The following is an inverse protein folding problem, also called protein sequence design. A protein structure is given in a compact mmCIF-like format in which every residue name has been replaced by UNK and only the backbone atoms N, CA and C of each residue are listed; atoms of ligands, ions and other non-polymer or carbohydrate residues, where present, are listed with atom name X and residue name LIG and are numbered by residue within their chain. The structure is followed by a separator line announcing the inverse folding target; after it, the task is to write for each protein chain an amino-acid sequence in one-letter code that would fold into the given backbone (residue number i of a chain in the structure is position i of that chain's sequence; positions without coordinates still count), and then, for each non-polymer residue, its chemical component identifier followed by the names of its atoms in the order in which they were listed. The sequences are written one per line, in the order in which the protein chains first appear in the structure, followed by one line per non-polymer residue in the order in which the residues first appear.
data_IF_868423452561
#
_entry.id   IF_868423452561
#
_cell.length_a   1.000
_cell.length_b   1.000
_cell.length_c   1.000
_cell.angle_alpha   90.00
_cell.angle_beta   90.00
_cell.angle_gamma   90.00
#
_symmetry.space_group_name_H-M   'P 1'
#
loop_
_entity.id
_entity.type
_entity.pdbx_description
1 polymer ?
#
# COMPACT_ATOMS: atom_id res chain seq x y z
N UNK A 1 5.15 -8.10 9.62
CA UNK A 1 6.09 -7.07 9.61
C UNK A 1 6.99 -7.50 8.40
N UNK A 2 7.60 -6.42 7.47
CA UNK A 2 8.67 -7.49 6.18
C UNK A 2 9.72 -7.17 6.75
N UNK A 3 10.44 -8.23 6.78
CA UNK A 3 12.62 -8.88 7.06
C UNK A 3 13.06 -7.48 6.14
N UNK A 4 14.17 -7.63 6.94
CA UNK A 4 14.95 -6.86 6.16
C UNK A 4 15.70 -6.80 5.10
N UNK A 5 15.45 -8.28 4.71
CA UNK A 5 16.06 -8.58 3.17
C UNK A 5 15.02 -8.62 2.56
N UNK A 6 13.73 -8.58 2.69
CA UNK A 6 12.46 -8.12 1.52
C UNK A 6 12.41 -6.63 1.41
N UNK A 7 12.64 -5.95 2.85
CA UNK A 7 12.46 -4.15 2.38
C UNK A 7 13.42 -3.90 1.59
N UNK A 8 14.73 -4.46 1.61
CA UNK A 8 15.47 -3.69 0.54
C UNK A 8 15.56 -4.22 -0.74
N UNK A 9 15.24 -5.47 -1.16
CA UNK A 9 14.12 -6.05 -2.28
C UNK A 9 13.26 -5.35 -2.81
N UNK A 10 12.00 -4.61 -2.10
CA UNK A 10 11.57 -4.00 -2.50
C UNK A 10 11.58 -2.77 -2.72
N UNK A 11 12.54 -2.07 -2.15
CA UNK A 11 13.19 -0.62 -2.11
C UNK A 11 14.00 -0.76 -3.39
N UNK A 12 14.74 -1.36 -3.99
CA UNK A 12 15.22 -1.50 -5.24
C UNK A 12 14.46 -1.68 -6.33
N UNK A 13 13.10 -2.31 -6.02
CA UNK A 13 12.04 -2.46 -7.17
C UNK A 13 11.65 -0.89 -7.21
N UNK A 14 11.29 -0.43 -6.22
CA UNK A 14 10.70 0.79 -6.04
C UNK A 14 11.61 2.05 -6.54
N UNK A 15 12.45 2.24 -6.51
CA UNK A 15 13.93 2.86 -7.21
C UNK A 15 13.22 3.26 -8.78
N UNK A 16 13.10 1.53 -9.41
CA UNK A 16 12.43 1.83 -10.71
C UNK A 16 11.21 2.02 -11.44
N UNK A 17 10.72 2.42 -10.49
CA UNK A 17 8.96 3.19 -10.69
C UNK A 17 9.37 4.63 -11.06
N UNK A 18 8.79 4.92 -12.39
CA UNK A 18 8.37 6.12 -12.72
C UNK A 18 7.38 6.76 -12.95
N UNK A 19 6.39 6.45 -11.94
CA UNK A 19 5.14 7.19 -12.14
C UNK A 19 4.77 7.36 -10.36
N UNK A 20 3.31 8.37 -10.17
CA UNK A 20 3.06 8.21 -8.34
C UNK A 20 2.51 6.86 -8.33
N UNK A 21 2.24 6.08 -7.21
CA UNK A 21 1.43 4.87 -7.07
C UNK A 21 0.45 5.28 -5.90
N UNK A 22 -0.65 4.98 -5.77
CA UNK A 22 -1.39 5.56 -5.11
C UNK A 22 -2.36 4.08 -4.34
N UNK A 23 -1.98 3.60 -2.67
CA UNK A 23 -2.56 2.94 -1.98
C UNK A 23 -3.79 3.21 -1.40
N UNK A 24 -5.04 3.02 -1.65
CA UNK A 24 -6.18 3.02 -0.96
C UNK A 24 -6.18 1.59 -0.51
N UNK A 25 -6.06 1.63 1.05
CA UNK A 25 -6.17 0.46 2.06
C UNK A 25 -7.73 0.64 2.88
N UNK A 26 -8.55 -0.28 2.54
CA UNK A 26 -10.09 -0.30 3.18
C UNK A 26 -9.50 -1.20 4.74
N UNK A 27 -10.12 -0.70 5.29
CA UNK A 27 -9.19 -1.58 7.19
C UNK A 27 -10.48 -1.05 7.65
N UNK A 28 -10.89 -1.81 9.15
CA UNK A 28 -11.72 -1.82 9.96
C UNK A 28 -10.66 -2.04 11.49
N UNK A 29 -11.50 -2.64 12.34
CA UNK A 29 -10.50 -2.44 13.85
C UNK A 29 -10.66 -3.77 14.12
N UNK A 30 -10.14 -4.67 13.51
CA UNK A 30 -9.71 -5.85 13.93
C UNK A 30 -8.40 -6.25 13.37
N UNK A 31 -7.84 -7.55 14.00
CA UNK A 31 -6.35 -6.93 14.40
C UNK A 31 -5.69 -8.09 12.89
N UNK A 32 -6.61 -8.06 12.05
CA UNK A 32 -5.97 -8.18 10.55
C UNK A 32 -5.33 -6.65 9.84
N UNK A 33 -6.51 -5.80 9.98
CA UNK A 33 -6.38 -4.59 9.37
C UNK A 33 -5.32 -4.00 9.74
N UNK A 34 -5.28 -4.07 10.98
CA UNK A 34 -3.86 -3.84 11.73
C UNK A 34 -2.51 -4.07 11.77
N UNK A 35 -2.26 -5.34 11.40
CA UNK A 35 -1.11 -6.39 10.53
C UNK A 35 -1.16 -5.51 9.33
N UNK A 36 -1.99 -5.10 8.46
CA UNK A 36 -2.36 -4.67 7.10
C UNK A 36 -1.75 -3.00 6.89
N UNK A 37 -1.96 -2.16 8.05
CA UNK A 37 -1.90 -0.65 8.33
C UNK A 37 -0.58 -0.69 8.53
N UNK A 38 0.08 -1.51 9.39
CA UNK A 38 1.67 -1.79 9.67
C UNK A 38 2.51 -2.20 8.41
N UNK A 39 2.05 -3.28 7.42
CA UNK A 39 2.86 -3.62 6.16
C UNK A 39 2.43 -2.06 5.31
N UNK A 40 1.47 -1.70 4.92
CA UNK A 40 1.39 -0.28 4.07
C UNK A 40 1.93 0.63 4.65
N UNK A 41 1.99 1.09 6.10
CA UNK A 41 3.27 2.12 6.40
C UNK A 41 4.44 1.83 5.84
N UNK A 42 4.55 0.33 6.52
CA UNK A 42 6.36 0.06 5.65
C UNK A 42 6.44 0.36 4.43
N UNK A 43 5.47 0.01 3.53
CA UNK A 43 5.87 0.37 2.43
C UNK A 43 6.00 1.49 1.72
N UNK A 44 5.05 2.58 2.27
CA UNK A 44 5.03 4.27 2.18
C UNK A 44 6.42 4.42 2.51
N UNK A 45 6.96 4.11 3.91
CA UNK A 45 8.50 4.80 3.90
C UNK A 45 9.33 4.31 3.12
N UNK A 46 9.23 3.03 2.29
CA UNK A 46 10.47 2.99 1.51
C UNK A 46 10.73 3.63 -0.46
N UNK A 47 9.79 4.56 -0.40
CA UNK A 47 9.57 5.25 -1.52
C UNK A 47 8.54 6.59 -1.45
N UNK A 48 9.29 8.01 -1.83
CA UNK A 48 8.46 8.98 -1.98
C UNK A 48 7.16 9.28 -3.07
N UNK A 49 7.58 8.17 -4.00
CA UNK A 49 6.15 8.20 -5.06
C UNK A 49 5.17 7.25 -4.66
N UNK A 50 5.22 6.80 -3.70
CA UNK A 50 3.78 5.82 -2.83
C UNK A 50 3.11 6.81 -1.86
N UNK A 51 1.74 7.05 -1.89
CA UNK A 51 0.80 7.50 -1.11
C UNK A 51 0.17 6.46 -0.47
N UNK A 52 -0.33 6.64 0.94
CA UNK A 52 -1.27 5.49 1.31
C UNK A 52 -2.73 6.47 1.90
N UNK A 53 -3.79 6.07 1.20
CA UNK A 53 -5.01 6.77 1.59
C UNK A 53 -6.06 5.32 2.51
N UNK A 54 -5.90 6.04 3.33
CA UNK A 54 -7.07 4.66 4.12
C UNK A 54 -8.64 5.28 4.18
N UNK A 55 -9.24 4.23 3.98
CA UNK A 55 -10.99 4.64 3.99
C UNK A 55 -11.56 3.35 5.00
N UNK A 56 -11.49 3.94 6.12
CA UNK A 56 -12.63 3.28 7.64
C UNK A 56 -14.00 3.04 6.64
N UNK A 57 -14.50 1.74 6.80
CA UNK A 57 -16.01 1.25 6.66
C UNK A 57 -16.43 1.67 4.82
N UNK A 58 -15.37 1.92 3.65
CA UNK A 58 -15.88 1.79 2.42
C UNK A 58 -16.08 0.33 1.37
N UNK A 59 -15.44 -0.94 2.48
CA UNK A 59 -15.94 -2.09 1.29
C UNK A 59 -16.22 -3.29 1.71
N UNK A 60 -17.13 -4.07 1.28
CA UNK A 60 -17.34 -5.69 1.88
C UNK A 60 -16.25 -6.60 2.42
N UNK A 61 -14.85 -6.18 1.78
CA UNK A 61 -13.91 -6.80 1.67
C UNK A 61 -12.69 -6.30 2.21
N UNK A 62 -12.93 -6.22 3.32
CA UNK A 62 -12.20 -5.41 4.70
C UNK A 62 -11.54 -6.35 5.16
N UNK A 63 -10.11 -6.94 5.41
CA UNK A 63 -8.85 -5.87 5.11
C UNK A 63 -8.48 -6.08 4.04
N UNK A 64 -8.79 -4.95 2.90
CA UNK A 64 -8.11 -5.06 1.23
C UNK A 64 -7.39 -3.54 1.53
N UNK A 65 -6.87 -3.55 -0.21
CA UNK A 65 -5.85 -2.75 -0.91
C UNK A 65 -6.13 -2.48 -2.00
N UNK A 66 -5.99 -1.42 -3.01
CA UNK A 66 -6.11 -1.03 -3.93
C UNK A 66 -4.71 -0.39 -4.92
N UNK A 67 -4.67 -0.22 -5.37
CA UNK A 67 -3.57 -0.12 -6.30
C UNK A 67 -4.11 0.85 -7.16
N UNK A 68 -3.13 2.32 -7.86
CA UNK A 68 -4.11 3.16 -8.68
C UNK A 68 -2.55 4.05 -8.95
N UNK A 69 -2.68 4.65 -10.54
CA UNK A 69 -1.61 5.65 -10.85
C UNK A 69 -1.95 6.60 -11.08
N UNK A 70 -2.28 8.01 -10.05
CA UNK A 70 -3.15 8.83 -10.57
C UNK A 70 -2.13 9.14 -11.69
N UNK A 71 -3.59 10.24 -13.03
CA UNK A 71 -3.07 10.68 -13.83
C UNK A 71 -3.50 9.32 -15.05
N UNK A 72 -3.43 7.96 -14.63
CA UNK A 72 -3.60 7.16 -15.48
C UNK A 72 -5.10 5.96 -15.49
N UNK A 73 -5.35 5.43 -16.18
CA UNK A 73 -6.21 4.75 -15.89
C UNK A 73 -5.55 3.19 -15.73
N UNK A 74 -4.92 2.80 -14.53
CA UNK A 74 -4.47 1.56 -13.78
C UNK A 74 -5.25 1.51 -12.13
N UNK A 75 -6.20 0.79 -12.76
CA UNK A 75 -6.66 0.22 -10.79
C UNK A 75 -6.30 -1.17 -11.22
N UNK A 76 -5.97 -1.59 -9.71
CA UNK A 76 -5.90 -3.01 -9.41
C UNK A 76 -6.45 -3.27 -8.16
N UNK A 77 -7.13 -4.08 -7.81
CA UNK A 77 -7.85 -4.79 -6.33
C UNK A 77 -7.38 -5.98 -6.06
#
# INVERSE_FOLDING_TARGET
MLDESLKTQLKAYLEKVVRPIEIIASLDDSPKSREMEELLGEIVLLSDRISLIERRDADAHTPSFALNSPGHDIHLR
#
